data_IF_881837841411
#
_entry.id   IF_881837841411
#
_cell.length_a   1.000
_cell.length_b   1.000
_cell.length_c   1.000
_cell.angle_alpha   90.00
_cell.angle_beta   90.00
_cell.angle_gamma   90.00
#
_symmetry.space_group_name_H-M   'P 1'
#
loop_
_entity.id
_entity.type
_entity.pdbx_description
1 polymer ?
#
# COMPACT_ATOMS: atom_id res chain seq x y z
N UNK A 1 -8.17 10.18 -6.31
CA UNK A 1 -6.99 9.97 -5.54
C UNK A 1 -7.80 8.67 -4.21
N UNK A 2 -7.22 7.91 -3.63
CA UNK A 2 -7.39 7.05 -2.92
C UNK A 2 -7.62 8.03 -0.88
N UNK A 3 -8.54 7.68 -0.70
CA UNK A 3 -8.57 8.72 0.94
C UNK A 3 -7.46 7.86 1.76
N UNK A 4 -7.25 6.78 1.40
CA UNK A 4 -6.47 6.21 2.75
C UNK A 4 -5.84 4.81 2.06
N UNK A 5 -4.80 4.41 2.05
CA UNK A 5 -3.90 3.11 1.68
C UNK A 5 -3.20 2.42 3.51
N UNK A 6 -3.54 1.42 3.38
CA UNK A 6 -3.32 0.60 4.74
C UNK A 6 -2.34 -0.53 4.20
N UNK A 7 -1.13 -1.00 5.39
CA UNK A 7 -0.41 -2.35 4.61
C UNK A 7 -1.07 -3.70 3.49
N UNK A 8 -1.99 -3.42 3.75
CA UNK A 8 -3.24 -4.90 2.21
C UNK A 8 -3.99 -4.08 2.26
N UNK A 9 -4.35 -2.97 1.93
CA UNK A 9 -5.70 -2.46 1.60
C UNK A 9 -5.80 -1.03 1.18
N UNK A 10 -6.60 -0.34 0.19
CA UNK A 10 -6.88 0.92 -0.67
C UNK A 10 -7.97 0.85 -0.14
N UNK A 11 -8.76 2.09 0.00
CA UNK A 11 -9.93 2.49 0.63
C UNK A 11 -9.91 3.65 -0.43
N UNK A 12 -11.42 4.41 -1.10
CA UNK A 12 -11.94 4.93 -1.84
C UNK A 12 -13.23 5.45 -1.47
N UNK A 13 -13.41 6.93 -0.74
CA UNK A 13 -15.12 7.58 -0.53
C UNK A 13 -15.79 7.78 -2.17
N UNK A 14 -16.72 6.90 -1.63
CA UNK A 14 -17.93 7.37 -3.02
C UNK A 14 -18.58 8.08 -2.63
N UNK A 15 -18.90 9.05 -3.35
CA UNK A 15 -19.79 9.85 -2.90
C UNK A 15 -21.01 10.38 -4.01
N UNK A 16 -22.29 11.24 -3.32
CA UNK A 16 -23.18 11.38 -5.19
C UNK A 16 -22.34 12.47 -6.05
N UNK A 17 -21.18 12.59 -5.85
CA UNK A 17 -20.40 13.65 -7.09
C UNK A 17 -19.62 13.00 -7.63
N UNK A 18 -19.60 11.45 -7.58
CA UNK A 18 -18.67 10.48 -8.27
C UNK A 18 -19.33 9.78 -9.69
N UNK A 19 -18.76 10.10 -10.79
CA UNK A 19 -19.42 9.71 -12.10
C UNK A 19 -19.03 8.20 -12.54
N UNK A 20 -20.08 7.68 -13.52
CA UNK A 20 -19.77 6.29 -13.66
C UNK A 20 -18.34 6.12 -14.38
N UNK A 21 -17.85 7.72 -14.94
CA UNK A 21 -16.87 7.46 -15.69
C UNK A 21 -15.60 7.51 -15.06
N UNK A 22 -15.70 8.15 -13.83
CA UNK A 22 -14.81 7.93 -12.98
C UNK A 22 -14.50 6.63 -12.11
N UNK A 23 -15.53 6.26 -12.30
CA UNK A 23 -15.66 4.47 -11.88
C UNK A 23 -14.63 3.76 -12.52
N UNK A 24 -15.24 4.12 -14.08
CA UNK A 24 -14.68 3.21 -14.93
C UNK A 24 -13.17 3.34 -14.83
N UNK A 25 -12.47 4.31 -15.02
CA UNK A 25 -11.64 4.84 -15.00
C UNK A 25 -10.76 4.06 -13.97
N UNK A 26 -10.97 4.38 -13.23
CA UNK A 26 -10.59 3.55 -11.68
C UNK A 26 -10.58 1.93 -11.85
N UNK A 27 -11.22 1.44 -12.20
CA UNK A 27 -11.24 -0.01 -12.63
C UNK A 27 -10.34 -0.53 -13.73
N UNK A 28 -9.80 0.21 -14.47
CA UNK A 28 -9.33 0.08 -15.73
C UNK A 28 -7.72 0.46 -15.14
N UNK A 29 -7.65 1.63 -14.38
CA UNK A 29 -6.28 1.81 -13.57
C UNK A 29 -5.94 0.95 -12.93
N UNK A 30 -6.52 0.09 -12.24
CA UNK A 30 -6.43 -1.35 -11.22
C UNK A 30 -5.75 -2.40 -12.04
N UNK A 31 -6.73 -2.90 -12.82
CA UNK A 31 -6.33 -3.68 -14.26
C UNK A 31 -5.28 -3.18 -14.69
N UNK A 32 -4.84 -2.07 -15.47
CA UNK A 32 -3.47 -1.93 -15.84
C UNK A 32 -2.77 -2.42 -14.35
N UNK A 33 -2.66 -1.92 -13.47
CA UNK A 33 -1.42 -2.63 -12.46
C UNK A 33 -1.50 -3.85 -12.51
N UNK A 34 -2.26 -4.37 -11.91
CA UNK A 34 -2.62 -5.82 -12.14
C UNK A 34 -1.65 -6.52 -13.09
N UNK A 35 -2.32 -6.14 -14.38
CA UNK A 35 -1.18 -6.72 -15.53
C UNK A 35 0.54 -6.36 -15.34
N UNK A 36 0.58 -5.05 -15.01
CA UNK A 36 2.35 -4.87 -14.66
C UNK A 36 2.49 -5.92 -13.56
N UNK A 37 1.78 -6.03 -12.45
CA UNK A 37 2.23 -7.25 -11.45
C UNK A 37 2.98 -8.81 -12.52
N UNK A 38 1.73 -8.95 -12.96
CA UNK A 38 1.75 -10.10 -13.85
C UNK A 38 2.92 -10.45 -14.95
N UNK A 39 3.07 -9.18 -15.58
CA UNK A 39 4.46 -9.12 -16.76
C UNK A 39 5.76 -8.94 -15.65
N UNK A 40 5.62 -8.66 -14.53
CA UNK A 40 6.78 -8.19 -13.94
C UNK A 40 7.51 -7.14 -14.49
N UNK A 41 7.11 -5.99 -14.24
CA UNK A 41 7.77 -4.84 -14.83
C UNK A 41 8.82 -4.14 -14.54
N UNK A 42 9.38 -3.26 -14.99
CA UNK A 42 10.84 -2.53 -13.89
C UNK A 42 9.64 -1.61 -13.12
N UNK A 43 10.19 -1.26 -12.46
CA UNK A 43 9.84 -0.61 -11.12
C UNK A 43 10.07 1.25 -11.68
N UNK A 44 10.60 1.46 -12.58
CA UNK A 44 11.12 2.38 -13.91
C UNK A 44 9.86 3.51 -14.28
N UNK A 45 9.24 1.92 -15.12
CA UNK A 45 8.65 2.49 -15.70
C UNK A 45 7.03 2.34 -14.83
N UNK A 46 6.80 1.41 -13.76
CA UNK A 46 5.52 1.60 -13.34
C UNK A 46 5.30 2.53 -12.22
N UNK A 47 6.67 2.96 -11.30
CA UNK A 47 6.86 4.11 -10.29
C UNK A 47 7.61 5.12 -10.86
N UNK A 48 7.85 5.83 -11.72
CA UNK A 48 8.72 6.64 -12.60
C UNK A 48 9.25 8.08 -11.51
N UNK A 49 8.35 8.36 -10.59
CA UNK A 49 8.12 9.54 -9.22
C UNK A 49 9.60 8.70 -8.07
N UNK A 50 9.12 7.54 -7.66
CA UNK A 50 10.04 7.22 -6.77
C UNK A 50 10.91 6.56 -7.18
N UNK A 51 11.12 6.03 -8.67
CA UNK A 51 12.84 5.77 -8.86
C UNK A 51 13.54 6.64 -9.58
N UNK A 52 12.89 7.83 -9.97
CA UNK A 52 13.81 9.52 -9.73
C UNK A 52 14.36 9.87 -8.53
N UNK A 53 13.60 9.87 -7.69
CA UNK A 53 13.86 10.36 -6.56
C UNK A 53 14.68 9.40 -5.80
N UNK A 54 14.72 7.87 -5.87
CA UNK A 54 16.42 7.30 -5.31
C UNK A 54 16.74 6.43 -6.57
N UNK A 55 17.61 6.77 -7.30
CA UNK A 55 17.36 5.91 -8.72
C UNK A 55 18.77 4.72 -8.12
N UNK A 56 19.51 4.92 -7.11
CA UNK A 56 20.56 3.94 -6.96
C UNK A 56 19.99 2.71 -5.80
N UNK A 57 18.74 3.40 -4.96
CA UNK A 57 18.37 2.24 -4.07
C UNK A 57 17.04 1.39 -5.01
N UNK A 58 16.34 1.61 -6.38
CA UNK A 58 15.63 0.81 -6.94
C UNK A 58 16.10 0.84 -8.56
N UNK A 59 17.59 1.08 -8.43
CA UNK A 59 18.36 0.53 -9.60
C UNK A 59 17.91 -1.20 -10.38
N UNK A 60 17.47 -1.27 -11.60
CA UNK A 60 17.04 -2.72 -11.79
C UNK A 60 16.25 -3.43 -11.12
N UNK A 61 15.16 -2.78 -10.23
CA UNK A 61 13.98 -3.37 -9.50
C UNK A 61 12.93 -3.58 -10.36
N UNK A 62 12.84 -4.87 -10.61
CA UNK A 62 11.19 -4.88 -10.43
C UNK A 62 10.23 -4.61 -9.83
N UNK A 63 8.96 -4.41 -10.51
CA UNK A 63 7.46 -4.43 -9.19
C UNK A 63 7.58 -5.59 -8.30
N UNK A 64 7.68 -6.74 -8.93
CA UNK A 64 7.13 -7.68 -7.71
C UNK A 64 8.06 -8.33 -6.58
N UNK A 65 9.30 -7.55 -7.01
CA UNK A 65 11.01 -7.47 -5.91
C UNK A 65 10.54 -6.28 -4.94
N UNK A 66 9.86 -5.38 -5.27
CA UNK A 66 9.57 -4.42 -4.36
C UNK A 66 8.14 -4.63 -3.58
N UNK A 67 7.31 -5.69 -4.41
CA UNK A 67 5.84 -5.91 -3.63
C UNK A 67 6.84 -7.11 -2.43
N UNK A 68 7.12 -8.12 -2.58
CA UNK A 68 8.00 -8.80 -1.90
C UNK A 68 8.77 -8.63 -0.78
N UNK A 69 9.60 -7.67 -1.18
CA UNK A 69 10.40 -7.13 0.18
C UNK A 69 9.62 -6.24 1.18
N UNK A 70 8.73 -5.32 0.43
CA UNK A 70 7.72 -5.01 1.42
C UNK A 70 6.57 -6.04 2.58
N UNK A 71 6.42 -6.90 1.43
CA UNK A 71 5.43 -8.26 1.86
C UNK A 71 6.44 -8.80 3.52
N UNK A 72 7.71 -8.99 3.15
CA UNK A 72 8.77 -10.24 3.74
C UNK A 72 8.95 -8.97 5.02
N UNK A 73 9.36 -7.51 4.69
CA UNK A 73 9.76 -6.79 5.97
C UNK A 73 8.31 -6.68 7.04
N UNK A 74 7.10 -6.55 6.58
CA UNK A 74 6.07 -7.16 7.34
C UNK A 74 5.63 -8.55 8.05
N UNK A 75 5.93 -9.22 7.30
CA UNK A 75 5.85 -10.31 8.20
C UNK A 75 7.04 -10.77 9.04
N UNK A 76 8.32 -9.99 9.01
CA UNK A 76 9.30 -10.19 9.50
C UNK A 76 9.25 -9.47 10.74
N UNK A 77 8.14 -8.82 11.01
CA UNK A 77 8.16 -8.21 12.70
C UNK A 77 6.94 -8.16 12.72
N UNK A 78 6.05 -9.71 12.42
CA UNK A 78 4.91 -9.85 12.61
C UNK A 78 3.78 -8.57 12.90
N UNK A 79 4.07 -7.62 12.32
CA UNK A 79 3.46 -6.34 12.03
C UNK A 79 1.57 -6.35 12.53
N UNK A 80 1.15 -7.35 11.96
CA UNK A 80 -0.17 -7.84 12.12
C UNK A 80 -0.84 -8.24 13.44
N UNK A 81 0.40 -8.88 14.09
CA UNK A 81 -0.20 -9.50 15.79
C UNK A 81 0.52 -8.21 16.89
N UNK A 82 1.02 -7.45 16.20
CA UNK A 82 1.66 -6.20 16.82
C UNK A 82 0.59 -4.95 17.23
N UNK A 83 -0.28 -5.22 15.75
CA UNK A 83 -1.34 -4.02 15.42
C UNK A 83 -2.48 -4.00 16.35
N UNK A 84 -2.51 -6.05 16.35
CA UNK A 84 -3.80 -6.49 17.29
C UNK A 84 -3.32 -5.95 18.75
N UNK A 85 -2.11 -6.50 19.45
CA UNK A 85 -1.83 -6.40 20.65
C UNK A 85 -2.40 -4.64 20.89
N UNK A 86 -2.07 -3.91 20.08
CA UNK A 86 -2.22 -2.42 20.74
C UNK A 86 -3.63 -2.16 20.61
N UNK A 87 -4.57 -2.89 20.05
CA UNK A 87 -5.95 -2.34 20.69
C UNK A 87 -6.89 -3.27 21.73
N UNK A 88 -5.58 -4.19 22.31
CA UNK A 88 -6.53 -5.61 23.29
C UNK A 88 -6.21 -5.16 24.67
N UNK A 89 -7.47 -4.82 25.30
CA UNK A 89 -7.27 -4.54 27.13
C UNK A 89 -6.41 -4.74 27.28
N UNK A 90 -6.02 -6.09 27.32
CA UNK A 90 -4.85 -6.63 28.50
C UNK A 90 -3.51 -5.77 28.30
N UNK A 91 -3.40 -5.40 26.77
CA UNK A 91 -1.70 -4.75 26.58
C UNK A 91 -1.84 -3.34 25.79
N UNK A 92 -2.99 -2.33 26.83
CA UNK A 92 -3.09 -1.28 26.86
C UNK A 92 -1.89 -0.41 28.11
N UNK A 93 -1.57 0.42 28.03
CA UNK A 93 -0.74 1.18 28.52
C UNK A 93 -1.77 1.45 29.67
N UNK A 94 -0.63 1.25 30.96
CA UNK A 94 -1.29 1.90 32.12
C UNK A 94 -1.78 3.20 32.16
N UNK A 95 -3.12 3.97 32.67
CA UNK A 95 -3.03 4.99 32.83
C UNK A 95 -2.80 5.23 33.78
N UNK A 96 -1.34 6.38 33.90
CA UNK A 96 -1.58 6.80 35.09
C UNK A 96 -1.47 8.69 35.76
N UNK A 97 -2.54 9.37 34.51
CA UNK A 97 -3.30 10.18 34.89
C UNK A 97 -4.48 10.49 33.68
N UNK A 98 -5.56 10.84 34.08
CA UNK A 98 -6.85 11.42 33.34
C UNK A 98 -6.30 12.40 32.22
N UNK A 99 -6.90 12.23 30.93
CA UNK A 99 -6.59 12.94 30.06
C UNK A 99 -7.26 14.29 30.27
#
# INVERSE_FOLDING_TARGET
MPEKCDLNSILFLLTPAESAEKMAQLVAMLGQFEQHIEADTPLADVLPTIYNKYPVRYRDYTLRELCQEMHDLYVSFDVKSLQKEMFRKRSFPRVVMNP
#
